data_IF_985528590678
#
_entry.id   IF_985528590678
#
_cell.length_a   1.000
_cell.length_b   1.000
_cell.length_c   1.000
_cell.angle_alpha   90.00
_cell.angle_beta   90.00
_cell.angle_gamma   90.00
#
_symmetry.space_group_name_H-M   'P 1'
#
loop_
_entity.id
_entity.type
_entity.pdbx_description
1 polymer ?
#
# COMPACT_ATOMS: atom_id res chain seq x y z
N UNK A 1 9.52 -16.89 -24.80
CA UNK A 1 9.79 -17.79 -23.55
C UNK A 1 9.90 -17.09 -22.25
N UNK A 2 11.08 -15.94 -22.29
CA UNK A 2 11.04 -15.98 -21.05
C UNK A 2 9.84 -14.40 -20.50
N UNK A 3 9.68 -13.70 -21.39
CA UNK A 3 8.52 -12.43 -21.09
C UNK A 3 7.38 -13.40 -20.91
N UNK A 4 6.98 -14.75 -21.37
CA UNK A 4 6.10 -15.47 -20.48
C UNK A 4 5.90 -15.98 -19.37
N UNK A 5 7.09 -16.18 -19.02
CA UNK A 5 7.50 -16.77 -17.55
C UNK A 5 7.55 -15.75 -16.69
N UNK A 6 7.95 -14.38 -17.07
CA UNK A 6 8.02 -13.67 -16.33
C UNK A 6 6.31 -12.90 -15.87
N UNK A 7 5.46 -12.81 -16.82
CA UNK A 7 4.19 -12.62 -16.92
C UNK A 7 3.76 -13.75 -15.45
N UNK A 8 3.77 -14.62 -16.03
CA UNK A 8 3.29 -16.01 -15.20
C UNK A 8 3.78 -15.73 -13.45
N UNK A 9 5.25 -15.55 -13.41
CA UNK A 9 5.63 -15.06 -12.06
C UNK A 9 4.97 -14.34 -11.28
N UNK A 10 4.96 -13.27 -12.26
CA UNK A 10 4.26 -11.84 -11.64
C UNK A 10 3.00 -12.03 -11.07
N UNK A 11 2.27 -12.59 -12.27
CA UNK A 11 0.82 -13.11 -11.72
C UNK A 11 0.55 -14.26 -10.70
N UNK A 12 1.60 -14.96 -10.41
CA UNK A 12 1.50 -15.94 -9.21
C UNK A 12 1.79 -15.15 -7.78
N UNK A 13 2.98 -14.00 -7.87
CA UNK A 13 3.17 -13.45 -7.28
C UNK A 13 1.95 -12.21 -6.65
N UNK A 14 1.16 -11.86 -7.79
CA UNK A 14 0.40 -10.46 -7.35
C UNK A 14 -1.44 -11.66 -6.71
N UNK A 15 -1.21 -13.20 -6.78
CA UNK A 15 -2.53 -13.67 -6.36
C UNK A 15 -1.99 -14.49 -5.17
N UNK A 16 -0.81 -14.32 -4.68
CA UNK A 16 -0.26 -14.82 -3.09
C UNK A 16 -0.14 -13.45 -2.58
N UNK A 17 -0.04 -12.46 -2.53
CA UNK A 17 -0.11 -11.50 -1.71
C UNK A 17 -1.88 -11.51 -1.76
N UNK A 18 -2.49 -10.97 -2.75
CA UNK A 18 -4.08 -10.86 -2.53
C UNK A 18 -4.61 -11.51 -1.26
N UNK A 19 -4.10 -13.56 -1.21
CA UNK A 19 -4.42 -14.04 -0.76
C UNK A 19 -3.74 -14.10 0.89
N UNK A 20 -2.44 -13.52 1.03
CA UNK A 20 -2.38 -13.48 1.96
C UNK A 20 -2.92 -11.90 2.79
N UNK A 21 -3.32 -11.06 1.95
CA UNK A 21 -3.81 -10.02 2.32
C UNK A 21 -5.35 -10.33 3.30
N UNK A 22 -5.91 -10.91 2.19
CA UNK A 22 -7.34 -12.08 2.31
C UNK A 22 -7.41 -12.62 4.44
N UNK A 23 -6.19 -12.65 4.45
CA UNK A 23 -5.83 -13.88 5.87
C UNK A 23 -5.35 -13.20 6.30
N UNK A 24 -4.63 -12.10 6.54
CA UNK A 24 -4.09 -11.15 7.74
C UNK A 24 -3.91 -10.35 7.74
N UNK A 25 -4.92 -9.67 6.66
CA UNK A 25 -4.71 -7.74 6.22
C UNK A 25 -3.51 -7.46 6.27
N UNK A 26 -2.86 -7.99 6.05
CA UNK A 26 -1.32 -6.84 6.09
C UNK A 26 -0.48 -6.95 4.86
N UNK A 27 -0.39 -6.07 3.84
CA UNK A 27 0.56 -5.67 3.35
C UNK A 27 1.74 -6.37 3.48
N UNK A 28 2.47 -6.77 1.96
CA UNK A 28 3.83 -7.77 1.99
C UNK A 28 4.61 -6.93 0.80
N UNK A 29 5.74 -6.29 1.17
CA UNK A 29 6.50 -5.38 0.11
C UNK A 29 7.27 -6.72 -1.28
N UNK A 30 7.18 -6.09 -2.62
CA UNK A 30 7.62 -7.04 -3.64
C UNK A 30 8.78 -6.19 -3.64
N UNK A 31 9.38 -7.51 -4.42
CA UNK A 31 11.22 -7.11 -4.78
C UNK A 31 11.81 -6.02 -5.21
N UNK A 32 10.88 -5.56 -6.06
CA UNK A 32 11.20 -3.96 -6.63
C UNK A 32 11.36 -2.61 -5.55
N UNK A 33 10.35 -3.16 -4.51
CA UNK A 33 10.28 -2.05 -3.38
C UNK A 33 11.60 -2.37 -2.78
N UNK A 34 11.98 -3.77 -2.34
CA UNK A 34 13.04 -4.28 -1.74
C UNK A 34 14.34 -3.82 -2.47
N UNK A 35 14.62 -4.23 -3.58
CA UNK A 35 15.58 -3.44 -4.32
C UNK A 35 15.71 -1.91 -4.14
N UNK A 36 14.91 -1.15 -4.39
CA UNK A 36 15.30 -0.06 -4.17
C UNK A 36 15.35 0.78 -2.78
N UNK A 37 14.78 0.17 -1.54
CA UNK A 37 15.36 0.62 0.11
C UNK A 37 17.21 0.07 0.44
N UNK A 38 17.27 -1.39 -0.57
CA UNK A 38 18.74 -1.52 -0.02
C UNK A 38 19.38 -0.52 -1.08
N UNK A 39 18.98 -0.31 -2.64
CA UNK A 39 20.06 0.66 -2.94
C UNK A 39 20.18 2.02 -2.33
N UNK A 40 19.14 2.54 -1.94
CA UNK A 40 19.14 3.85 -0.98
C UNK A 40 19.57 3.36 0.55
N UNK A 41 19.41 2.66 0.96
CA UNK A 41 20.40 2.40 2.48
C UNK A 41 21.39 2.55 1.92
N UNK A 42 22.36 1.77 0.93
CA UNK A 42 24.01 1.37 0.79
C UNK A 42 24.21 3.39 0.46
N UNK A 43 23.31 4.13 -1.12
CA UNK A 43 23.60 5.18 -1.14
C UNK A 43 23.73 6.42 0.16
N UNK A 44 22.75 5.92 1.18
CA UNK A 44 22.92 6.73 2.77
C UNK A 44 24.23 6.30 3.69
N UNK A 45 24.40 5.20 3.18
CA UNK A 45 26.15 4.62 3.71
C UNK A 45 27.04 5.81 3.75
N UNK A 46 27.40 5.63 2.09
CA UNK A 46 28.03 6.28 1.53
C UNK A 46 28.13 7.70 1.65
N UNK A 47 26.98 8.63 1.58
CA UNK A 47 26.60 10.10 1.62
C UNK A 47 25.23 10.25 2.47
N UNK A 48 24.52 10.48 3.66
CA UNK A 48 23.64 10.52 3.95
C UNK A 48 23.29 12.09 3.71
N UNK A 49 22.43 12.47 2.40
CA UNK A 49 22.00 13.35 1.94
C UNK A 49 20.51 13.91 2.72
N UNK A 50 19.82 13.01 3.90
CA UNK A 50 18.72 12.78 4.10
C UNK A 50 18.63 13.93 5.21
N UNK A 51 19.65 14.18 5.75
CA UNK A 51 19.80 14.89 6.86
C UNK A 51 19.18 16.94 5.99
N UNK A 52 19.77 17.07 4.85
CA UNK A 52 19.23 18.70 4.69
C UNK A 52 17.81 18.72 3.90
N UNK A 53 16.93 18.03 4.48
CA UNK A 53 15.37 17.74 3.53
C UNK A 53 14.58 18.16 5.05
N UNK A 54 14.06 19.41 4.62
CA UNK A 54 13.31 19.94 5.94
C UNK A 54 12.28 19.64 5.90
N UNK A 55 11.56 18.63 5.42
CA UNK A 55 10.52 17.76 6.42
C UNK A 55 11.36 16.64 6.26
N UNK A 56 12.14 15.70 6.23
CA UNK A 56 12.54 14.86 6.77
C UNK A 56 12.26 14.26 8.51
N UNK A 57 11.19 13.77 8.25
CA UNK A 57 11.32 13.24 9.79
C UNK A 57 12.49 12.32 10.26
N UNK A 58 13.34 12.76 10.96
CA UNK A 58 14.52 12.27 10.72
C UNK A 58 14.46 10.93 11.83
N UNK A 59 15.36 10.16 10.74
CA UNK A 59 15.15 8.55 11.50
C UNK A 59 14.20 7.64 10.66
N UNK A 60 12.94 7.96 10.59
CA UNK A 60 11.76 7.43 10.03
C UNK A 60 11.98 6.50 8.83
N UNK A 61 12.61 6.88 7.90
CA UNK A 61 12.84 6.59 6.97
C UNK A 61 14.25 5.59 6.58
N UNK A 62 15.45 4.84 7.12
CA UNK A 62 16.05 4.56 7.20
C UNK A 62 15.62 2.83 8.05
N UNK A 63 14.56 3.16 8.88
CA UNK A 63 13.74 2.26 9.79
C UNK A 63 13.30 1.11 9.05
N UNK A 64 11.91 2.53 7.92
CA UNK A 64 11.14 2.02 7.17
C UNK A 64 11.89 1.66 6.21
N UNK A 65 12.73 1.99 5.54
CA UNK A 65 13.66 1.01 4.56
C UNK A 65 13.94 -0.77 5.16
N UNK A 66 14.67 -0.63 6.50
CA UNK A 66 15.29 -2.19 6.60
C UNK A 66 14.29 -2.98 6.88
N UNK A 67 12.86 -1.91 7.44
CA UNK A 67 11.44 -3.18 7.53
C UNK A 67 11.12 -3.65 5.65
N UNK A 68 11.27 -3.27 4.90
CA UNK A 68 10.69 -2.76 3.87
C UNK A 68 11.57 -4.04 3.40
N UNK A 69 12.99 -3.84 3.22
CA UNK A 69 14.18 -5.13 2.68
C UNK A 69 13.92 -6.05 3.08
N UNK A 70 13.94 -6.09 4.75
CA UNK A 70 13.35 -7.52 5.28
C UNK A 70 12.00 -8.18 4.90
N UNK A 71 11.45 -7.82 4.19
CA UNK A 71 9.58 -7.91 3.82
C UNK A 71 8.57 -8.25 4.76
N UNK A 72 8.84 -7.10 5.42
CA UNK A 72 8.13 -7.25 6.89
C UNK A 72 7.06 -6.82 6.79
N UNK A 73 5.67 -7.43 7.10
CA UNK A 73 4.67 -6.58 6.72
C UNK A 73 4.19 -5.78 6.79
N UNK A 74 3.15 -4.40 6.19
CA UNK A 74 2.95 -3.38 6.36
C UNK A 74 1.39 -3.43 7.01
N UNK A 75 0.98 -2.43 7.94
CA UNK A 75 -0.31 -2.32 8.63
C UNK A 75 -0.81 -1.47 7.28
N UNK A 76 -2.46 -1.23 7.35
CA UNK A 76 -3.10 -0.53 6.70
C UNK A 76 -2.96 1.35 6.97
N UNK A 77 -2.23 1.55 8.30
CA UNK A 77 -2.15 2.40 8.47
C UNK A 77 -0.62 3.35 7.71
N UNK A 78 0.00 2.31 7.98
CA UNK A 78 1.60 2.61 7.33
C UNK A 78 1.66 2.49 6.18
N UNK A 79 1.01 1.88 4.90
CA UNK A 79 0.35 1.91 3.76
C UNK A 79 -0.07 3.19 3.74
N UNK A 80 -1.04 4.14 4.11
CA UNK A 80 -1.74 5.53 4.07
C UNK A 80 -0.91 6.26 4.14
N UNK A 81 0.21 6.45 5.23
CA UNK A 81 1.58 7.19 5.63
C UNK A 81 2.07 7.10 4.62
N UNK A 82 3.13 5.81 4.24
CA UNK A 82 3.50 5.91 2.39
C UNK A 82 3.05 6.47 1.43
N UNK A 83 1.98 6.15 0.91
CA UNK A 83 0.60 6.92 0.04
C UNK A 83 0.85 8.72 0.29
N UNK A 84 0.71 9.18 1.44
CA UNK A 84 0.49 10.62 1.38
C UNK A 84 1.64 11.15 1.31
N UNK A 85 3.14 10.62 1.62
CA UNK A 85 4.35 10.55 1.58
C UNK A 85 4.63 10.68 0.20
N UNK A 86 4.25 10.11 -0.76
CA UNK A 86 4.82 9.74 -2.02
C UNK A 86 3.90 11.02 -3.17
N UNK A 87 2.17 11.08 -2.33
CA UNK A 87 1.54 11.97 -2.86
C UNK A 87 1.67 13.88 -2.75
N UNK A 88 2.65 14.06 -1.84
CA UNK A 88 3.17 14.91 -1.56
C UNK A 88 4.20 15.41 -2.15
N UNK A 89 5.71 14.50 -2.16
CA UNK A 89 6.59 14.64 -3.07
C UNK A 89 7.03 14.11 -4.29
N UNK A 90 6.10 13.74 -5.28
CA UNK A 90 5.93 13.50 -6.09
C UNK A 90 6.88 14.16 -7.11
N UNK A 91 5.72 15.81 -7.33
CA UNK A 91 6.30 17.16 -8.51
C UNK A 91 7.34 17.25 -8.18
N UNK A 92 7.93 17.61 -7.16
CA UNK A 92 9.41 17.44 -6.86
C UNK A 92 10.28 16.57 -6.99
N UNK A 93 10.01 15.17 -6.73
CA UNK A 93 11.16 14.29 -7.31
C UNK A 93 10.77 13.84 -8.75
N UNK A 94 9.80 14.56 -9.03
CA UNK A 94 9.64 14.19 -10.56
C UNK A 94 10.83 15.51 -11.71
N UNK A 95 10.42 16.47 -10.46
CA UNK A 95 11.28 17.81 -11.15
C UNK A 95 12.90 17.76 -11.02
N UNK A 96 13.32 17.01 -9.76
CA UNK A 96 14.28 16.90 -9.29
C UNK A 96 14.85 15.34 -10.76
N UNK A 97 14.19 14.50 -11.11
CA UNK A 97 14.24 13.79 -11.68
C UNK A 97 14.75 14.15 -13.05
N UNK A 98 13.93 15.55 -13.85
CA UNK A 98 14.27 15.87 -15.10
C UNK A 98 15.50 17.08 -14.58
N UNK A 99 15.75 16.88 -13.94
CA UNK A 99 17.50 17.89 -13.94
C UNK A 99 18.86 17.45 -13.71
N UNK A 100 18.41 15.48 -14.39
CA UNK A 100 19.46 14.77 -14.19
C UNK A 100 19.62 14.20 -12.54
N UNK A 101 18.95 14.78 -11.46
CA UNK A 101 19.60 14.52 -9.85
C UNK A 101 18.86 12.54 -9.57
N UNK A 102 19.82 12.46 -9.11
CA UNK A 102 19.59 10.06 -8.28
C UNK A 102 20.03 10.59 -6.77
N UNK A 103 19.70 9.44 -6.30
CA UNK A 103 20.30 9.08 -4.97
C UNK A 103 21.07 9.30 -4.35
N UNK A 104 22.30 9.63 -5.71
CA UNK A 104 23.85 9.80 -4.60
C UNK A 104 23.95 11.28 -4.76
N UNK A 105 22.85 12.20 -5.16
CA UNK A 105 23.12 13.29 -5.41
C UNK A 105 21.66 14.76 -4.53
N UNK A 106 20.49 13.77 -4.17
CA UNK A 106 19.83 13.94 -3.71
C UNK A 106 18.94 13.90 -2.54
N UNK A 107 18.82 14.18 -1.72
CA UNK A 107 17.94 13.71 -0.57
C UNK A 107 16.92 13.40 -0.18
N UNK A 108 16.09 14.08 -0.85
CA UNK A 108 15.06 13.76 -1.78
C UNK A 108 14.61 12.52 -1.88
N UNK A 109 15.74 12.25 -3.32
CA UNK A 109 15.32 11.39 -3.98
C UNK A 109 15.82 9.85 -3.15
N UNK A 110 16.81 10.30 -2.20
CA UNK A 110 17.55 9.47 -1.28
C UNK A 110 16.16 8.85 -0.42
N UNK A 111 15.56 9.89 0.34
CA UNK A 111 14.31 9.63 1.11
C UNK A 111 12.84 8.10 -0.05
N UNK A 112 12.56 9.28 -0.89
CA UNK A 112 11.72 8.75 -1.89
C UNK A 112 12.29 7.23 -1.90
N UNK A 113 13.42 7.02 -2.16
CA UNK A 113 14.31 5.61 -2.67
C UNK A 113 14.03 4.46 -1.02
N UNK A 114 14.02 5.19 -0.18
CA UNK A 114 13.99 4.58 1.20
C UNK A 114 12.91 4.15 1.54
N UNK A 115 11.49 4.99 0.92
CA UNK A 115 10.36 4.55 1.27
C UNK A 115 9.96 3.34 -0.17
N UNK A 116 10.67 2.70 -1.03
CA UNK A 116 10.33 1.87 -1.65
C UNK A 116 10.49 2.65 -3.73
N UNK A 117 10.93 4.13 -3.55
CA UNK A 117 10.74 4.57 -4.71
C UNK A 117 9.76 4.34 -5.98
N UNK A 118 9.72 4.55 -7.04
CA UNK A 118 8.52 4.17 -8.03
C UNK A 118 7.71 3.09 -7.44
N UNK A 119 8.43 1.92 -7.47
CA UNK A 119 7.54 0.97 -7.28
C UNK A 119 6.81 1.18 -5.91
N UNK A 120 7.43 1.59 -5.01
CA UNK A 120 6.49 1.67 -3.75
C UNK A 120 5.39 2.30 -3.87
N UNK A 121 5.53 3.93 -4.60
CA UNK A 121 4.18 4.22 -5.24
C UNK A 121 3.48 3.66 -5.72
N UNK A 122 4.02 2.70 -6.79
CA UNK A 122 2.79 2.58 -7.51
C UNK A 122 2.23 0.96 -6.58
N UNK A 123 2.82 0.09 -5.73
CA UNK A 123 2.72 -0.43 -5.15
C UNK A 123 1.04 -0.08 -4.07
N UNK A 124 1.58 1.19 -3.45
CA UNK A 124 0.96 1.42 -2.35
C UNK A 124 -0.63 2.10 -3.19
N UNK A 125 -0.51 2.73 -4.11
CA UNK A 125 -1.51 3.20 -5.21
C UNK A 125 -2.24 1.74 -5.25
N UNK A 126 -2.06 0.96 -5.91
CA UNK A 126 -2.54 -0.67 -6.15
C UNK A 126 -3.37 -1.10 -5.03
N UNK A 127 -2.81 -1.09 -3.88
CA UNK A 127 -3.10 -2.06 -2.09
C UNK A 127 -4.81 -0.74 -1.49
N UNK A 128 -4.51 0.33 -1.57
CA UNK A 128 -5.63 1.46 -1.65
C UNK A 128 -6.72 1.74 -2.41
N UNK A 129 -6.36 1.10 -3.46
CA UNK A 129 -7.65 0.80 -4.36
C UNK A 129 -8.50 -0.02 -4.21
N UNK A 130 -7.70 -1.14 -4.43
CA UNK A 130 -7.99 -2.62 -3.90
C UNK A 130 -9.24 -2.83 -2.49
N UNK A 131 -8.76 -1.85 -1.69
CA UNK A 131 -9.35 -1.72 -0.32
C UNK A 131 -10.45 -0.58 -0.43
N UNK A 132 -10.25 0.16 -1.52
CA UNK A 132 -11.65 1.05 -1.24
C UNK A 132 -13.05 0.03 -1.41
N UNK A 133 -12.31 -0.58 -3.33
CA UNK A 133 -13.31 -1.70 -3.71
C UNK A 133 -14.32 -2.10 -3.16
N UNK A 134 -13.57 -2.99 -1.94
CA UNK A 134 -13.50 -4.11 -0.66
C UNK A 134 -14.80 -3.65 0.33
N UNK A 135 -14.24 -2.71 0.63
CA UNK A 135 -14.91 -1.77 1.66
C UNK A 135 -16.64 -1.07 0.59
N UNK A 136 -16.48 -0.76 -0.59
CA UNK A 136 -17.52 -0.51 -1.04
C UNK A 136 -18.56 -1.50 -1.31
N UNK A 137 -18.47 -2.96 -1.71
CA UNK A 137 -18.75 -4.02 -1.85
C UNK A 137 -19.50 -4.52 -0.71
N UNK A 138 -18.85 -4.61 0.27
CA UNK A 138 -19.28 -5.21 1.83
C UNK A 138 -20.38 -3.78 2.98
N UNK A 139 -20.49 -2.58 2.11
CA UNK A 139 -21.32 -1.49 1.99
C UNK A 139 -22.82 -1.77 1.64
N UNK A 140 -22.96 -2.71 0.52
CA UNK A 140 -23.88 -2.59 -0.61
C UNK A 140 -24.52 -4.02 0.06
N UNK A 141 -24.01 -4.91 0.72
CA UNK A 141 -24.12 -6.39 0.92
C UNK A 141 -24.85 -6.19 2.24
N UNK A 142 -24.26 -5.25 3.44
CA UNK A 142 -24.62 -4.58 4.48
C UNK A 142 -26.07 -4.19 4.11
N UNK A 143 -26.36 -2.67 3.17
CA UNK A 143 -27.37 -1.75 2.97
C UNK A 143 -28.61 -3.05 2.64
N UNK A 144 -28.68 -4.11 1.73
CA UNK A 144 -29.41 -5.43 1.18
C UNK A 144 -29.92 -6.04 2.29
N UNK A 145 -29.05 -6.56 3.58
CA UNK A 145 -29.79 -7.07 4.96
C UNK A 145 -30.47 -6.54 5.73
N UNK A 146 -31.27 -4.93 5.25
CA UNK A 146 -32.29 -4.25 6.16
C UNK A 146 -33.61 -4.68 5.72
N UNK A 147 -34.11 -5.55 4.69
CA UNK A 147 -35.33 -6.20 4.71
C UNK A 147 -36.09 -6.57 6.13
N UNK A 148 -36.79 -5.43 6.78
CA UNK A 148 -36.97 -5.19 7.98
C UNK A 148 -38.44 -6.50 7.50
N UNK A 149 -38.08 -7.34 7.91
CA UNK A 149 -39.39 -8.50 8.30
C UNK A 149 -40.35 -7.42 8.92
N UNK A 150 -40.89 -6.62 8.29
CA UNK A 150 -42.22 -5.88 8.89
C UNK A 150 -43.30 -6.80 8.89
N UNK A 151 -43.89 -7.65 9.51
CA UNK A 151 -45.51 -8.11 9.40
C UNK A 151 -45.49 -9.54 8.87
N UNK A 152 -45.13 -10.43 9.58
CA UNK A 152 -46.02 -11.77 9.69
C UNK A 152 -47.02 -11.20 10.86
N UNK A 153 -47.84 -10.78 10.33
CA UNK A 153 -49.34 -10.44 11.33
C UNK A 153 -50.22 -11.97 11.32
N UNK A 154 -50.12 -12.36 12.19
CA UNK A 154 -50.93 -13.76 12.66
C UNK A 154 -52.13 -13.53 12.77
N UNK A 155 -52.78 -14.19 11.68
CA UNK A 155 -54.39 -14.19 11.43
C UNK A 155 -54.90 -15.13 11.79
N UNK A 156 -55.09 -15.51 12.93
CA UNK A 156 -55.45 -16.80 13.78
C UNK A 156 -55.95 -16.18 15.32
N UNK A 157 -57.10 -15.13 15.45
CA UNK A 157 -57.63 -15.34 16.53
C UNK A 157 -59.82 -15.54 16.37
N UNK A 158 -59.54 -16.34 15.76
CA UNK A 158 -61.42 -16.88 15.69
C UNK A 158 -61.41 -16.89 17.09
N UNK A 159 -62.31 -16.20 17.50
CA UNK A 159 -63.31 -16.58 18.83
C UNK A 159 -64.45 -17.01 18.36
N UNK A 160 -64.32 -18.14 18.94
CA UNK A 160 -65.58 -18.92 18.93
C UNK A 160 -66.20 -18.60 20.31
N UNK A 161 -66.73 -18.02 20.06
CA UNK A 161 -68.48 -18.12 21.34
C UNK A 161 -69.53 -18.98 21.38
N UNK A 162 -69.58 -19.98 22.02
CA UNK A 162 -70.38 -20.08 22.35
C UNK A 162 -71.04 -19.88 23.83
#
# INVERSE_FOLDING_TARGET
VNEVRKIIRQEIENLFEDFRYRYDGNFYPNDSMVKNCLEALNAVEQNDLTKNVSNANEGSGKSKAKSIANKEPLNHSQLKRMKAFFDKNESEVLSQKSKGEDIYSSGLLQIWNLWGGDAGKSWCNTHVSKRNSSNDTSKTVRGASGIKSKNLMNPLNTRIHR
#
